data_IF_861573337520
#
_entry.id   IF_861573337520
#
_cell.length_a   1.000
_cell.length_b   1.000
_cell.length_c   1.000
_cell.angle_alpha   90.00
_cell.angle_beta   90.00
_cell.angle_gamma   90.00
#
_symmetry.space_group_name_H-M   'P 1'
#
loop_
_entity.id
_entity.type
_entity.pdbx_description
1 polymer ?
#
# COMPACT_ATOMS: atom_id res chain seq x y z
N UNK A 1 -0.82 -1.62 17.54
CA UNK A 1 -2.14 -1.18 16.95
C UNK A 1 -2.09 -2.34 15.77
N UNK A 2 -3.48 -3.18 15.41
CA UNK A 2 -3.27 -4.01 14.45
C UNK A 2 -3.51 -3.41 13.39
N UNK A 3 -2.47 -3.32 12.36
CA UNK A 3 -2.87 -3.10 10.65
C UNK A 3 -3.21 -4.30 10.19
N UNK A 4 -4.64 -4.03 9.30
CA UNK A 4 -5.56 -4.65 8.98
C UNK A 4 -5.48 -4.65 7.07
N UNK A 5 -5.40 -5.76 6.49
CA UNK A 5 -5.47 -5.79 4.93
C UNK A 5 -6.55 -4.98 4.46
N UNK A 6 -7.68 -4.39 5.04
CA UNK A 6 -8.42 -3.62 4.56
C UNK A 6 -8.74 -2.44 4.91
N UNK A 7 -7.76 -1.84 5.44
CA UNK A 7 -6.94 -0.40 5.72
C UNK A 7 -6.71 0.32 4.02
N UNK A 8 -5.35 -0.75 3.48
CA UNK A 8 -5.56 -0.17 2.46
C UNK A 8 -6.47 -0.31 1.31
N UNK A 9 -6.66 1.38 0.98
CA UNK A 9 -8.05 1.45 0.00
C UNK A 9 -7.54 2.70 -1.28
N UNK A 10 -8.03 2.67 -2.42
CA UNK A 10 -7.68 3.20 -3.16
C UNK A 10 -8.62 4.71 -3.01
N UNK A 11 -8.50 5.42 -3.90
CA UNK A 11 -9.16 6.99 -3.76
C UNK A 11 -11.00 6.65 -4.08
N UNK A 12 -11.50 5.94 -4.12
CA UNK A 12 -12.52 5.34 -4.45
C UNK A 12 -13.25 4.15 -3.21
N UNK A 13 -12.09 4.49 -2.54
CA UNK A 13 -12.37 3.40 -0.90
C UNK A 13 -12.16 1.81 -1.71
N UNK A 14 -12.24 1.58 -2.34
CA UNK A 14 -12.17 -0.25 -2.69
C UNK A 14 -10.84 -0.49 -2.18
N UNK A 15 -10.97 -1.60 -1.60
CA UNK A 15 -9.56 -2.55 -1.02
C UNK A 15 -9.01 -2.81 -2.21
N UNK A 16 -7.36 -2.97 -1.97
CA UNK A 16 -6.31 -3.15 -2.96
C UNK A 16 -5.34 -4.35 -2.76
N UNK A 17 -5.54 -5.28 -1.43
CA UNK A 17 -5.33 -6.61 -0.88
C UNK A 17 -6.62 -7.35 -0.66
N UNK A 18 -6.31 -8.41 -0.70
CA UNK A 18 -6.97 -9.61 -0.27
C UNK A 18 -6.71 -9.88 1.33
N UNK A 19 -7.89 -10.56 1.75
CA UNK A 19 -7.92 -10.60 3.09
C UNK A 19 -6.74 -10.99 3.67
N UNK A 20 -5.98 -11.89 3.07
CA UNK A 20 -4.59 -12.59 2.98
C UNK A 20 -2.95 -11.51 2.39
N UNK A 21 -3.58 -10.81 2.86
CA UNK A 21 -2.63 -9.51 2.16
C UNK A 21 -1.92 -9.55 1.06
N UNK A 22 -2.40 -10.51 -0.23
CA UNK A 22 -2.11 -10.22 -1.16
C UNK A 22 -2.57 -8.96 -2.48
N UNK A 23 -1.72 -9.00 -3.44
CA UNK A 23 -2.25 -8.16 -4.36
C UNK A 23 -3.75 -8.24 -4.97
N UNK A 24 -4.53 -7.50 -4.85
CA UNK A 24 -5.86 -7.81 -5.05
C UNK A 24 -6.94 -6.59 -5.49
N UNK A 25 -8.32 -6.34 -6.10
CA UNK A 25 -9.51 -5.36 -5.53
C UNK A 25 -10.57 -5.64 -5.29
N UNK A 26 -11.26 -5.80 -4.20
CA UNK A 26 -12.53 -6.42 -3.01
C UNK A 26 -12.32 -7.40 -3.20
N UNK A 27 -10.97 -7.92 -2.40
CA UNK A 27 -10.54 -9.65 -2.38
C UNK A 27 -10.55 -10.35 -3.38
N UNK A 28 -10.23 -9.68 -4.77
CA UNK A 28 -10.08 -10.57 -5.69
C UNK A 28 -8.81 -10.69 -6.04
N UNK A 29 -7.91 -11.90 -6.44
CA UNK A 29 -6.55 -11.94 -6.53
C UNK A 29 -6.36 -11.81 -8.13
N UNK A 30 -5.48 -10.66 -7.91
CA UNK A 30 -4.94 -10.23 -9.97
C UNK A 30 -5.84 -9.10 -10.50
N UNK A 31 -6.68 -8.72 -9.96
CA UNK A 31 -7.82 -7.96 -10.09
C UNK A 31 -7.52 -6.58 -9.74
N UNK A 32 -7.55 -5.39 -10.81
CA UNK A 32 -7.75 -4.31 -10.86
C UNK A 32 -6.97 -3.64 -12.45
N UNK A 33 -7.21 -2.30 -12.14
CA UNK A 33 -6.33 -1.72 -12.91
C UNK A 33 -4.80 -1.87 -13.52
N UNK A 34 -4.30 -1.45 -14.03
CA UNK A 34 -2.41 -1.13 -14.27
C UNK A 34 -2.50 -0.06 -13.00
N UNK A 35 -3.12 0.71 -12.79
CA UNK A 35 -2.66 1.52 -10.97
C UNK A 35 -3.09 0.96 -10.50
N UNK A 36 -4.30 0.00 -10.01
CA UNK A 36 -5.05 -0.08 -9.08
C UNK A 36 -3.71 -1.89 -8.78
N UNK A 37 -2.92 -2.02 -9.47
CA UNK A 37 -2.28 -3.17 -9.37
C UNK A 37 -0.71 -2.79 -9.09
N UNK A 38 -0.34 -1.47 -9.59
CA UNK A 38 0.84 -0.43 -8.97
C UNK A 38 0.49 -0.55 -7.10
N UNK A 39 -0.35 -0.12 -6.72
CA UNK A 39 -0.72 0.47 -5.53
C UNK A 39 -0.70 -0.77 -4.20
N UNK A 40 -1.38 -1.80 -5.29
CA UNK A 40 -1.48 -3.18 -4.26
C UNK A 40 -0.01 -3.24 -4.22
N UNK A 41 0.81 -3.52 -5.29
CA UNK A 41 2.24 -4.05 -4.90
C UNK A 41 3.18 -3.00 -3.77
N UNK A 42 2.95 -2.10 -3.80
CA UNK A 42 3.30 -0.61 -2.56
C UNK A 42 2.70 -1.49 -1.40
N UNK A 43 1.36 -1.60 -1.35
CA UNK A 43 0.57 -1.80 -0.04
C UNK A 43 0.91 -3.22 0.32
N UNK A 44 0.96 -4.05 -0.41
CA UNK A 44 1.69 -5.43 -0.10
C UNK A 44 3.14 -5.60 0.76
N UNK A 45 3.57 -5.02 0.36
CA UNK A 45 5.34 -4.23 0.87
C UNK A 45 5.25 -4.12 2.07
N UNK A 46 4.22 -2.57 2.72
CA UNK A 46 3.95 -2.20 3.48
C UNK A 46 3.12 -2.94 4.88
N UNK A 47 2.33 -3.99 3.89
CA UNK A 47 1.40 -5.02 4.70
C UNK A 47 2.28 -6.35 5.43
N UNK A 48 3.23 -6.45 4.70
CA UNK A 48 4.76 -7.80 4.90
C UNK A 48 5.49 -7.09 6.52
N UNK A 49 5.61 -6.11 6.27
CA UNK A 49 6.93 -5.57 6.86
C UNK A 49 5.95 -4.81 8.57
N UNK A 50 4.55 -4.63 8.61
CA UNK A 50 4.33 -3.48 9.24
C UNK A 50 3.98 -4.05 10.56
N UNK A 51 4.35 -4.88 11.07
CA UNK A 51 4.57 -5.51 12.39
C UNK A 51 5.92 -5.44 12.66
N UNK A 52 6.98 -5.24 12.14
CA UNK A 52 8.24 -4.92 12.28
C UNK A 52 8.71 -3.82 12.23
N UNK A 53 8.16 -2.65 11.87
CA UNK A 53 7.95 -1.41 11.45
C UNK A 53 8.02 -0.63 12.66
N UNK A 54 8.72 0.51 13.37
CA UNK A 54 8.26 1.16 14.04
C UNK A 54 7.89 2.80 13.48
N UNK A 55 6.99 3.43 14.68
CA UNK A 55 6.63 5.30 13.78
C UNK A 55 8.05 5.98 13.20
N UNK A 56 9.18 5.82 13.68
CA UNK A 56 10.70 6.17 12.68
C UNK A 56 10.56 6.17 11.88
N UNK A 57 10.90 4.64 11.40
CA UNK A 57 10.75 4.03 10.00
C UNK A 57 9.55 4.49 9.18
N UNK A 58 8.46 4.12 9.71
CA UNK A 58 7.29 4.50 9.14
C UNK A 58 7.70 6.14 8.69
N UNK A 59 7.98 7.46 9.91
CA UNK A 59 7.70 8.36 9.20
C UNK A 59 9.05 8.86 7.97
N UNK A 60 10.16 7.81 8.23
CA UNK A 60 11.29 7.59 6.86
C UNK A 60 10.79 7.36 5.31
N UNK A 61 9.81 6.39 5.50
CA UNK A 61 8.99 5.59 4.14
C UNK A 61 7.95 6.90 3.47
N UNK A 62 7.13 7.50 4.55
CA UNK A 62 6.37 8.65 4.40
C UNK A 62 7.37 9.94 3.58
N UNK A 63 8.65 10.21 4.42
CA UNK A 63 9.77 11.04 4.15
C UNK A 63 9.98 11.03 2.22
N UNK A 64 10.25 9.71 1.99
CA UNK A 64 10.90 9.41 0.99
C UNK A 64 9.59 9.17 -0.34
N UNK A 65 8.23 8.71 0.31
CA UNK A 65 7.06 9.27 -0.70
C UNK A 65 6.91 10.92 -1.04
N UNK A 66 7.21 11.60 0.05
CA UNK A 66 6.99 12.90 -0.57
C UNK A 66 8.01 13.66 -1.53
N UNK A 67 9.23 12.81 -0.81
CA UNK A 67 10.76 13.70 -1.74
C UNK A 67 10.53 13.14 -3.67
N UNK A 68 9.91 11.70 -3.95
CA UNK A 68 9.44 11.34 -4.65
C UNK A 68 8.65 12.46 -5.94
N UNK A 69 7.32 12.54 -4.87
CA UNK A 69 6.06 13.58 -5.27
C UNK A 69 6.72 14.78 -5.62
N UNK A 70 7.51 15.47 -4.76
CA UNK A 70 8.47 16.72 -5.15
C UNK A 70 9.65 16.76 -5.81
N UNK A 71 9.95 16.11 -6.48
CA UNK A 71 11.27 16.18 -6.88
C UNK A 71 11.03 16.38 -8.29
N UNK A 72 11.93 16.62 -9.22
CA UNK A 72 11.60 16.80 -10.79
C UNK A 72 10.90 15.55 -11.41
N UNK A 73 10.03 15.36 -11.86
CA UNK A 73 8.83 13.93 -13.06
C UNK A 73 10.61 14.11 -14.00
N UNK A 74 10.77 12.47 -14.14
CA UNK A 74 11.82 12.30 -14.99
C UNK A 74 11.04 12.18 -16.44
#
# INVERSE_FOLDING_TARGET
>A
MEINAKQFVTCRGRRVLTDDGQQGIDCKLGVGSTTEKKQGLVAVAIYANCAELDNTQLDEIIAWVHLYKSGPMK
#
